data_IF_216069135002
#
_entry.id   IF_216069135002
#
_cell.length_a   1.000
_cell.length_b   1.000
_cell.length_c   1.000
_cell.angle_alpha   90.00
_cell.angle_beta   90.00
_cell.angle_gamma   90.00
#
_symmetry.space_group_name_H-M   'P 1'
#
loop_
_entity.id
_entity.type
_entity.pdbx_description
1 polymer ?
#
# COMPACT_ATOMS: atom_id res chain seq x y z
N UNK A 1 -15.58 6.70 -3.78
CA UNK A 1 -14.62 5.78 -2.92
C UNK A 1 -13.32 6.25 -3.11
N UNK A 2 -12.82 6.84 -1.77
CA UNK A 2 -11.37 7.34 -1.91
C UNK A 2 -10.07 5.98 -1.88
N UNK A 3 -9.85 5.55 -2.95
CA UNK A 3 -8.70 4.30 -3.37
C UNK A 3 -7.32 4.87 -1.91
N UNK A 4 -6.98 6.15 -1.93
CA UNK A 4 -5.65 6.38 -0.83
C UNK A 4 -6.36 5.79 0.65
N UNK A 5 -7.82 6.36 0.87
CA UNK A 5 -8.46 5.67 2.22
C UNK A 5 -8.04 3.98 2.33
N UNK A 6 -8.79 3.34 1.40
CA UNK A 6 -8.62 2.13 1.22
C UNK A 6 -7.03 1.62 1.48
N UNK A 7 -6.00 2.01 0.61
CA UNK A 7 -4.73 1.95 1.15
C UNK A 7 -4.09 2.12 2.15
N UNK A 8 -4.66 3.39 2.78
CA UNK A 8 -4.65 3.51 4.28
C UNK A 8 -4.83 2.15 5.49
N UNK A 9 -5.97 1.56 5.27
CA UNK A 9 -6.79 1.11 6.21
C UNK A 9 -5.83 -0.08 6.21
N UNK A 10 -5.39 -0.60 4.49
CA UNK A 10 -5.05 -1.71 4.39
C UNK A 10 -4.09 -1.77 4.93
N UNK A 11 -2.63 -0.44 4.93
CA UNK A 11 -1.68 -0.77 5.43
C UNK A 11 -1.42 -0.42 6.94
N UNK A 12 -2.49 -0.07 7.69
CA UNK A 12 -2.83 -0.41 8.67
C UNK A 12 -2.77 -1.73 9.64
N UNK A 13 -3.49 -2.71 9.19
CA UNK A 13 -4.06 -3.70 9.24
C UNK A 13 -2.79 -4.82 9.05
N UNK A 14 -2.12 -4.63 7.85
CA UNK A 14 -0.85 -5.39 7.68
C UNK A 14 0.32 -4.98 8.46
N UNK A 15 0.37 -3.97 8.66
CA UNK A 15 1.98 -3.17 9.75
C UNK A 15 1.16 -3.86 11.15
N UNK A 16 0.06 -3.50 11.51
CA UNK A 16 -0.59 -3.47 12.74
C UNK A 16 -0.57 -2.14 13.26
N UNK A 17 -0.81 -1.40 12.78
CA UNK A 17 -0.21 0.34 12.94
C UNK A 17 -1.63 0.96 14.09
N UNK A 18 -2.19 0.53 14.54
CA UNK A 18 -3.63 0.70 15.27
C UNK A 18 -3.51 2.08 14.96
N UNK A 19 -4.32 2.39 13.96
CA UNK A 19 -4.59 3.69 13.45
C UNK A 19 -3.87 5.14 12.97
N UNK A 20 -2.13 4.54 13.56
CA UNK A 20 -1.40 5.20 12.77
C UNK A 20 -1.45 5.56 11.25
N UNK A 21 -1.50 5.11 10.54
CA UNK A 21 -1.82 4.85 9.32
C UNK A 21 -2.69 6.30 8.60
N UNK A 22 -3.91 6.56 9.34
CA UNK A 22 -4.95 7.26 9.74
C UNK A 22 -4.28 8.71 9.22
N UNK A 23 -2.95 9.18 9.69
CA UNK A 23 -2.83 10.74 9.42
C UNK A 23 -1.65 10.81 8.30
N UNK A 24 -1.36 9.80 7.61
CA UNK A 24 -0.54 9.43 6.52
C UNK A 24 -1.16 10.20 5.18
N UNK A 25 -0.19 10.85 4.27
CA UNK A 25 -0.36 11.86 3.51
C UNK A 25 0.65 11.29 2.15
N UNK A 26 -0.23 11.63 0.73
CA UNK A 26 0.39 11.10 -0.66
C UNK A 26 2.23 11.02 -0.28
N UNK A 27 2.79 12.00 0.42
CA UNK A 27 3.78 12.42 0.67
C UNK A 27 4.66 11.69 1.63
N UNK A 28 3.92 10.77 2.41
CA UNK A 28 4.70 9.78 3.40
C UNK A 28 5.42 8.75 2.63
N UNK A 29 6.64 8.50 2.69
CA UNK A 29 7.49 7.34 2.56
C UNK A 29 6.84 6.61 3.57
N UNK A 30 7.20 5.03 2.79
CA UNK A 30 6.55 3.89 3.65
C UNK A 30 7.81 2.75 3.76
N UNK A 31 9.03 2.92 2.72
CA UNK A 31 10.26 2.47 2.42
C UNK A 31 11.16 2.82 3.32
N UNK A 32 11.73 2.28 4.82
CA UNK A 32 12.74 2.96 5.49
C UNK A 32 12.20 4.09 6.27
N UNK A 33 10.66 4.32 6.13
CA UNK A 33 10.31 5.05 7.08
C UNK A 33 9.74 4.87 8.38
N UNK A 34 9.06 3.31 7.96
CA UNK A 34 8.16 2.51 9.15
C UNK A 34 9.24 1.49 9.59
N UNK A 35 9.68 0.88 10.26
CA UNK A 35 10.41 -0.36 10.98
C UNK A 35 9.69 -1.69 10.63
N UNK A 36 8.65 -1.41 10.63
CA UNK A 36 7.71 -2.27 9.89
C UNK A 36 7.49 -2.92 8.87
N UNK A 37 7.98 -1.85 7.55
CA UNK A 37 7.42 -2.03 6.32
C UNK A 37 9.03 -2.85 5.99
N UNK A 38 8.79 -4.37 6.28
CA UNK A 38 10.03 -5.27 5.49
C UNK A 38 9.24 -5.83 4.45
N UNK A 39 10.64 -7.13 3.85
CA UNK A 39 10.31 -7.15 2.59
C UNK A 39 9.22 -8.68 2.82
N UNK A 40 8.69 -9.06 3.25
CA UNK A 40 7.75 -9.58 4.02
C UNK A 40 6.78 -9.35 4.26
N UNK A 41 6.27 -7.77 4.70
CA UNK A 41 5.25 -7.05 4.93
C UNK A 41 4.62 -6.72 3.79
N UNK A 42 5.44 -6.31 3.07
CA UNK A 42 4.91 -6.16 1.30
C UNK A 42 4.51 -7.19 0.70
N UNK A 43 4.88 -8.44 0.85
CA UNK A 43 3.94 -9.94 0.56
C UNK A 43 3.11 -9.86 0.71
N UNK A 44 2.62 -9.35 2.09
CA UNK A 44 1.34 -9.32 2.45
C UNK A 44 0.45 -8.11 2.77
N UNK A 45 1.11 -7.19 2.51
CA UNK A 45 0.30 -6.24 2.03
C UNK A 45 -0.24 -5.88 0.24
N UNK A 46 0.26 -7.06 -0.59
CA UNK A 46 -0.01 -7.16 -1.72
C UNK A 46 -1.14 -8.21 -1.86
N UNK A 47 -1.06 -9.16 -0.87
CA UNK A 47 -2.54 -10.42 -0.81
C UNK A 47 -3.52 -9.69 -0.26
N UNK A 48 -3.42 -9.01 0.36
CA UNK A 48 -4.43 -8.17 1.05
C UNK A 48 -5.08 -6.85 0.18
N UNK A 49 -4.41 -6.37 -0.71
CA UNK A 49 -4.99 -5.80 -1.94
C UNK A 49 -5.49 -6.11 -2.62
N UNK A 50 -4.81 -7.12 -3.31
CA UNK A 50 -5.70 -8.14 -3.95
C UNK A 50 -6.69 -8.82 -3.43
N UNK A 51 -6.95 -9.48 -2.66
CA UNK A 51 -8.34 -9.35 -1.83
C UNK A 51 -9.35 -8.53 -1.74
N UNK A 52 -9.02 -7.69 -1.02
CA UNK A 52 -9.70 -6.26 -0.48
C UNK A 52 -10.22 -6.09 -2.26
N UNK A 53 -9.41 -5.75 -2.52
CA UNK A 53 -9.89 -4.34 -3.78
C UNK A 53 -10.09 -5.65 -5.18
N UNK A 54 -9.90 -6.73 -4.71
CA UNK A 54 -10.37 -7.33 -6.11
C UNK A 54 -9.27 -7.05 -7.79
N UNK A 55 -7.79 -6.52 -7.43
CA UNK A 55 -7.22 -6.40 -7.92
C UNK A 55 -5.86 -7.88 -8.10
N UNK A 56 -5.29 -7.49 -9.27
CA UNK A 56 -3.59 -8.58 -9.22
C UNK A 56 -3.26 -7.41 -9.84
N UNK A 57 -2.18 -8.09 -9.08
CA UNK A 57 -0.62 -7.23 -8.96
C UNK A 57 0.63 -8.63 -9.44
N UNK A 58 1.32 -8.26 -10.94
CA UNK A 58 2.23 -9.25 -10.98
C UNK A 58 3.62 -8.80 -10.52
N UNK A 59 4.65 -9.69 -10.24
CA UNK A 59 5.63 -9.77 -9.65
C UNK A 59 6.33 -8.38 -10.70
N UNK A 60 7.11 -8.07 -12.22
CA UNK A 60 7.23 -7.47 -12.86
C UNK A 60 6.79 -6.28 -12.15
N UNK A 61 5.74 -5.87 -11.67
CA UNK A 61 5.52 -4.57 -11.05
C UNK A 61 5.78 -4.30 -9.88
N UNK A 62 6.01 -5.24 -8.73
CA UNK A 62 6.77 -4.95 -7.52
C UNK A 62 8.05 -4.20 -7.90
N UNK A 63 7.39 -3.00 -7.86
CA UNK A 63 9.10 -1.83 -8.26
C UNK A 63 9.50 -1.30 -6.89
N UNK A 64 9.98 -1.57 -6.15
CA UNK A 64 10.60 -0.45 -4.97
C UNK A 64 9.87 1.00 -4.97
N UNK A 65 9.68 1.76 -6.32
CA UNK A 65 9.32 2.81 -6.37
C UNK A 65 8.04 2.95 -6.07
N UNK A 66 6.98 2.15 -6.16
CA UNK A 66 5.49 1.98 -6.16
C UNK A 66 5.10 1.57 -4.55
N UNK A 67 6.24 1.24 -3.41
CA UNK A 67 6.21 1.05 -2.32
C UNK A 67 6.84 2.79 -1.68
N UNK A 68 7.56 3.70 -2.18
CA UNK A 68 8.61 4.37 -1.52
C UNK A 68 7.50 5.48 -0.65
N UNK A 69 6.12 5.98 -1.24
CA UNK A 69 5.46 6.72 -0.72
C UNK A 69 3.61 6.17 -0.68
N UNK A 70 3.13 6.73 0.16
CA UNK A 70 1.33 6.33 0.03
C UNK A 70 0.93 6.82 -0.87
N UNK A 71 1.58 7.70 -1.47
CA UNK A 71 1.17 8.43 -3.49
C UNK A 71 1.57 7.43 -4.72
N UNK A 72 2.50 6.61 -4.23
CA UNK A 72 3.10 5.88 -5.33
C UNK A 72 2.51 4.37 -5.36
N UNK A 73 2.15 4.43 -4.13
CA UNK A 73 0.99 3.12 -4.09
C UNK A 73 -0.35 3.64 -4.71
N UNK A 74 -0.97 4.39 -3.78
CA UNK A 74 -2.58 4.57 -4.07
C UNK A 74 -2.68 5.24 -5.29
N UNK A 75 -1.52 5.55 -6.46
CA UNK A 75 -1.88 5.86 -7.66
C UNK A 75 -1.43 4.72 -8.34
N UNK A 76 -0.90 3.84 -8.48
CA UNK A 76 -0.44 2.58 -8.77
C UNK A 76 -1.79 1.80 -8.42
N UNK A 77 -2.81 1.32 -7.18
CA UNK A 77 -3.88 0.93 -6.82
C UNK A 77 -5.14 1.44 -7.67
N UNK A 78 -5.20 3.11 -8.28
CA UNK A 78 -6.04 3.90 -8.86
C UNK A 78 -5.99 3.00 -9.85
N UNK A 79 -4.68 3.42 -10.53
CA UNK A 79 -4.42 2.76 -12.13
C UNK A 79 -4.99 1.59 -12.27
N UNK A 80 -4.87 0.27 -11.48
CA UNK A 80 -5.28 -0.93 -11.61
C UNK A 80 -6.55 -1.13 -11.25
N UNK A 81 -7.31 -0.09 -10.38
CA UNK A 81 -9.15 -0.07 -10.81
C UNK A 81 -9.65 0.44 -11.58
N UNK A 82 -9.07 1.46 -12.42
CA UNK A 82 -9.32 2.01 -13.62
C UNK A 82 -9.17 1.32 -15.26
N UNK A 83 -8.46 0.44 -14.79
CA UNK A 83 -7.74 -0.32 -15.94
C UNK A 83 -9.07 -1.49 -16.02
#
# INVERSE_FOLDING_TARGET
>A
MDTQQEVIRILDDVLSLGGRSSTFKRDTPLFGALPEFDSMAVVSLITSLEDRLGLMIDDDEMSGDIFATVGSLTDFVASKLAA
#
